data_IF_173039696357
#
_entry.id   IF_173039696357
#
_cell.length_a   1.000
_cell.length_b   1.000
_cell.length_c   1.000
_cell.angle_alpha   90.00
_cell.angle_beta   90.00
_cell.angle_gamma   90.00
#
_symmetry.space_group_name_H-M   'P 1'
#
loop_
_entity.id
_entity.type
_entity.pdbx_description
1 polymer ?
#
# COMPACT_ATOMS: atom_id res chain seq x y z
N UNK A 1 -8.48 5.44 -28.78
CA UNK A 1 -9.39 5.96 -27.11
C UNK A 1 -10.21 7.30 -28.11
N UNK A 2 -11.59 7.36 -27.77
CA UNK A 2 -12.31 8.77 -28.50
C UNK A 2 -11.58 9.94 -27.33
N UNK A 3 -11.57 11.06 -27.48
CA UNK A 3 -11.58 12.35 -27.28
C UNK A 3 -12.03 12.31 -25.73
N UNK A 4 -13.79 11.94 -25.87
CA UNK A 4 -14.36 11.69 -24.69
C UNK A 4 -13.52 10.98 -23.36
N UNK A 5 -13.47 9.38 -23.83
CA UNK A 5 -13.17 8.32 -23.06
C UNK A 5 -11.85 9.19 -22.06
N UNK A 6 -10.97 9.84 -22.68
CA UNK A 6 -9.77 10.68 -21.94
C UNK A 6 -10.38 11.49 -21.31
N UNK A 7 -11.13 12.77 -21.68
CA UNK A 7 -11.86 13.30 -20.69
C UNK A 7 -12.39 12.77 -19.06
N UNK A 8 -13.06 11.49 -19.36
CA UNK A 8 -13.44 10.46 -18.18
C UNK A 8 -11.75 10.31 -17.12
N UNK A 9 -11.10 9.66 -17.78
CA UNK A 9 -9.66 9.41 -17.25
C UNK A 9 -8.94 10.84 -16.74
N UNK A 10 -9.39 11.80 -17.36
CA UNK A 10 -8.33 12.97 -16.43
C UNK A 10 -8.86 13.00 -15.58
N UNK A 11 -10.49 13.43 -15.59
CA UNK A 11 -11.42 13.74 -14.11
C UNK A 11 -11.06 12.17 -12.73
N UNK A 12 -11.46 11.30 -13.14
CA UNK A 12 -11.26 10.26 -12.55
C UNK A 12 -9.36 10.98 -11.68
N UNK A 13 -8.16 10.72 -12.61
CA UNK A 13 -7.03 11.16 -12.30
C UNK A 13 -6.95 12.33 -11.15
N UNK A 14 -7.53 13.14 -11.50
CA UNK A 14 -7.95 14.31 -10.53
C UNK A 14 -9.01 14.43 -9.40
N UNK A 15 -9.15 13.33 -9.19
CA UNK A 15 -10.46 12.65 -8.00
C UNK A 15 -9.85 11.83 -7.87
N UNK A 16 -9.15 10.56 -7.67
CA UNK A 16 -9.23 9.65 -7.40
C UNK A 16 -10.20 9.11 -5.95
N UNK A 17 -10.12 9.85 -5.63
CA UNK A 17 -11.34 9.02 -4.57
C UNK A 17 -12.23 9.52 -4.38
N UNK A 18 -13.32 10.17 -5.70
CA UNK A 18 -14.48 10.65 -5.79
C UNK A 18 -15.14 9.62 -6.83
N UNK A 19 -15.92 8.47 -6.28
CA UNK A 19 -16.82 7.93 -6.92
C UNK A 19 -17.78 7.86 -8.11
N UNK A 20 -18.45 9.64 -7.63
CA UNK A 20 -19.22 10.02 -8.67
C UNK A 20 -18.99 10.24 -10.09
N UNK A 21 -17.55 10.62 -10.34
CA UNK A 21 -16.76 10.65 -11.90
C UNK A 21 -16.45 8.66 -12.36
N UNK A 22 -16.37 8.07 -11.02
CA UNK A 22 -16.38 6.94 -11.43
C UNK A 22 -17.38 6.08 -12.23
N UNK A 23 -18.50 6.10 -11.53
CA UNK A 23 -19.74 5.76 -11.81
C UNK A 23 -20.27 6.34 -13.06
N UNK A 24 -20.42 7.94 -13.33
CA UNK A 24 -20.57 8.66 -14.45
C UNK A 24 -19.77 7.89 -15.77
N UNK A 25 -18.64 7.25 -15.45
CA UNK A 25 -17.46 6.55 -16.50
C UNK A 25 -18.02 5.27 -16.73
N UNK A 26 -18.67 4.48 -15.86
CA UNK A 26 -19.36 3.28 -15.99
C UNK A 26 -20.17 3.41 -16.57
N UNK A 27 -21.11 4.32 -16.68
CA UNK A 27 -22.65 4.57 -17.32
C UNK A 27 -21.81 4.75 -18.91
N UNK A 28 -21.10 5.89 -19.01
CA UNK A 28 -20.89 5.86 -20.09
C UNK A 28 -19.73 4.43 -21.12
N UNK A 29 -19.62 3.52 -20.15
CA UNK A 29 -18.43 2.51 -20.73
C UNK A 29 -19.89 1.72 -21.42
N UNK A 30 -21.02 1.32 -20.08
CA UNK A 30 -22.28 0.65 -20.53
C UNK A 30 -23.23 0.79 -21.90
N UNK A 31 -23.14 2.05 -22.34
CA UNK A 31 -23.60 3.25 -23.33
C UNK A 31 -23.06 2.69 -24.46
N UNK A 32 -21.47 2.39 -24.66
CA UNK A 32 -20.57 1.88 -25.78
C UNK A 32 -19.93 0.84 -25.60
N UNK A 33 -20.60 -0.17 -25.49
CA UNK A 33 -20.62 -2.11 -25.16
C UNK A 33 -19.83 -2.14 -24.57
N UNK A 34 -19.02 -1.52 -23.32
CA UNK A 34 -18.46 -2.37 -22.25
C UNK A 34 -19.18 -2.75 -21.00
N UNK A 35 -19.81 -3.14 -21.21
CA UNK A 35 -20.72 -3.48 -19.72
C UNK A 35 -20.31 -4.19 -18.57
N UNK A 36 -19.59 -5.44 -18.78
CA UNK A 36 -18.56 -5.88 -17.95
C UNK A 36 -17.46 -4.92 -17.30
N UNK A 37 -16.76 -4.19 -17.74
CA UNK A 37 -16.21 -2.86 -17.56
C UNK A 37 -16.55 -1.90 -16.68
N UNK A 38 -18.21 -1.78 -16.84
CA UNK A 38 -18.88 -0.85 -16.19
C UNK A 38 -19.36 -1.47 -14.53
N UNK A 39 -20.05 -2.77 -14.85
CA UNK A 39 -20.21 -3.41 -13.88
C UNK A 39 -18.79 -3.44 -13.05
N UNK A 40 -17.60 -3.86 -13.17
CA UNK A 40 -16.54 -4.29 -12.42
C UNK A 40 -16.04 -2.86 -11.83
N UNK A 41 -16.64 -1.24 -12.19
CA UNK A 41 -15.72 -0.09 -11.36
C UNK A 41 -17.23 -0.40 -10.28
N UNK A 42 -18.50 -0.46 -10.66
CA UNK A 42 -19.51 -0.23 -9.83
C UNK A 42 -18.87 -1.14 -8.83
N UNK A 43 -19.09 -2.54 -8.77
CA UNK A 43 -18.81 -3.32 -8.15
C UNK A 43 -18.19 -3.03 -6.61
N UNK A 44 -16.59 -2.82 -7.49
CA UNK A 44 -15.78 -2.56 -6.53
C UNK A 44 -15.97 -1.11 -5.99
N UNK A 45 -16.48 -0.07 -6.52
CA UNK A 45 -17.06 0.76 -5.64
C UNK A 45 -18.36 1.19 -4.54
N UNK A 46 -19.04 0.15 -4.79
CA UNK A 46 -19.98 -0.38 -4.21
C UNK A 46 -19.46 -0.82 -2.71
N UNK A 47 -18.58 -2.19 -2.92
CA UNK A 47 -17.99 -3.18 -1.69
C UNK A 47 -17.08 -1.99 -0.55
N UNK A 48 -16.45 -1.01 -1.20
CA UNK A 48 -15.63 0.50 -0.92
C UNK A 48 -16.64 1.00 0.78
N UNK A 49 -18.42 0.72 -0.04
CA UNK A 49 -19.01 1.47 1.05
C UNK A 49 -20.11 0.58 1.89
N UNK A 50 -19.86 -1.11 1.37
CA UNK A 50 -21.25 -1.42 2.10
C UNK A 50 -20.13 -2.26 3.71
N UNK A 51 -20.70 -1.55 4.58
CA UNK A 51 -20.92 -2.37 6.17
C UNK A 51 -20.98 -3.81 6.24
N UNK A 52 -21.96 -4.65 5.63
CA UNK A 52 -21.99 -5.65 5.83
C UNK A 52 -21.34 -6.69 4.83
N UNK A 53 -20.29 -7.83 5.89
CA UNK A 53 -19.67 -8.12 5.36
C UNK A 53 -20.05 -9.55 4.58
N UNK A 54 -21.38 -10.02 4.62
CA UNK A 54 -21.93 -10.97 3.16
C UNK A 54 -22.15 -10.54 1.97
N UNK A 55 -22.46 -8.92 1.93
CA UNK A 55 -22.58 -8.02 0.48
C UNK A 55 -21.09 -7.67 -0.08
N UNK A 56 -20.79 -7.33 1.07
CA UNK A 56 -19.30 -6.52 0.75
C UNK A 56 -18.13 -8.09 0.02
N UNK A 57 -18.31 -9.53 0.67
CA UNK A 57 -17.80 -10.42 -0.12
C UNK A 57 -18.37 -10.57 -1.13
N UNK A 58 -19.91 -10.64 -1.38
CA UNK A 58 -20.32 -11.42 -3.08
C UNK A 58 -19.81 -9.99 -4.05
N UNK A 59 -19.60 -8.65 -3.43
CA UNK A 59 -19.66 -7.78 -4.49
C UNK A 59 -18.02 -7.82 -5.00
N UNK A 60 -17.09 -8.24 -3.50
CA UNK A 60 -15.85 -8.53 -4.22
C UNK A 60 -15.21 -9.56 -4.98
N UNK A 61 -16.05 -10.66 -4.45
CA UNK A 61 -16.16 -11.83 -4.95
C UNK A 61 -16.26 -12.00 -7.04
N UNK A 62 -17.47 -10.67 -7.37
CA UNK A 62 -17.82 -10.81 -8.55
C UNK A 62 -17.14 -9.85 -9.18
N UNK A 63 -16.24 -8.70 -8.77
CA UNK A 63 -15.30 -7.95 -9.29
C UNK A 63 -13.88 -8.87 -9.74
N UNK A 64 -13.82 -9.94 -8.67
CA UNK A 64 -12.77 -10.83 -8.92
C UNK A 64 -12.57 -11.95 -9.84
N UNK A 65 -14.21 -12.46 -10.17
CA UNK A 65 -14.88 -13.25 -11.00
C UNK A 65 -14.51 -12.32 -12.70
N UNK A 66 -14.85 -11.30 -12.62
CA UNK A 66 -14.93 -9.95 -13.43
C UNK A 66 -13.16 -9.57 -13.77
N UNK A 67 -12.59 -9.46 -13.14
CA UNK A 67 -11.47 -9.41 -13.35
C UNK A 67 -10.61 -10.52 -13.83
N UNK A 68 -10.68 -11.47 -13.32
CA UNK A 68 -10.13 -12.95 -13.94
C UNK A 68 -10.37 -13.15 -15.18
N UNK A 69 -11.65 -12.82 -16.17
CA UNK A 69 -11.70 -12.91 -16.93
C UNK A 69 -11.12 -11.96 -17.96
N UNK A 70 -11.13 -10.78 -17.35
CA UNK A 70 -11.04 -9.65 -18.55
C UNK A 70 -9.25 -9.20 -18.09
N UNK A 71 -8.28 -9.80 -17.07
CA UNK A 71 -7.26 -9.18 -16.88
C UNK A 71 -5.96 -8.82 -18.02
N UNK A 72 -6.36 -9.38 -18.89
CA UNK A 72 -5.16 -8.81 -20.43
C UNK A 72 -5.76 -7.98 -20.45
N UNK A 73 -6.90 -7.51 -20.93
CA UNK A 73 -7.35 -6.45 -20.93
C UNK A 73 -6.87 -5.09 -20.44
N UNK A 74 -7.38 -5.03 -19.27
CA UNK A 74 -7.80 -3.95 -18.35
C UNK A 74 -6.62 -3.81 -17.91
N UNK A 75 -5.38 -4.43 -17.83
CA UNK A 75 -4.05 -4.05 -17.60
C UNK A 75 -2.55 -3.57 -18.61
N UNK A 76 -3.62 -3.43 -19.63
CA UNK A 76 -3.03 -3.22 -21.20
C UNK A 76 -2.21 -1.82 -20.81
N UNK A 77 -3.18 -0.62 -20.41
CA UNK A 77 -2.71 0.74 -19.90
C UNK A 77 -1.37 0.58 -19.20
N UNK A 78 -1.67 -0.12 -17.98
CA UNK A 78 -0.03 -0.78 -17.15
C UNK A 78 0.83 -1.25 -17.93
N UNK A 79 0.88 -1.75 -18.64
CA UNK A 79 1.97 -2.74 -19.56
C UNK A 79 2.13 -1.81 -20.62
N UNK A 80 1.10 -1.39 -21.26
CA UNK A 80 1.59 -0.03 -22.88
C UNK A 80 2.91 0.86 -21.73
N UNK A 81 2.26 1.37 -20.57
CA UNK A 81 3.46 2.33 -20.03
C UNK A 81 4.46 1.93 -19.45
N UNK A 82 4.62 1.05 -19.22
CA UNK A 82 5.95 -0.13 -18.41
C UNK A 82 6.05 -1.74 -19.78
N UNK A 83 6.34 -1.01 -20.67
CA UNK A 83 6.46 -2.37 -21.70
C UNK A 83 7.29 -3.43 -21.13
N UNK A 84 8.44 -3.21 -20.13
CA UNK A 84 9.56 -3.92 -19.71
C UNK A 84 8.82 -4.66 -17.94
N UNK A 85 7.97 -4.05 -17.93
CA UNK A 85 7.49 -4.51 -16.80
C UNK A 85 6.25 -5.73 -16.90
N UNK A 86 6.75 -6.92 -16.05
CA UNK A 86 6.10 -8.01 -15.79
C UNK A 86 5.83 -8.29 -14.11
N UNK A 87 4.61 -7.23 -13.66
CA UNK A 87 4.40 -7.34 -12.47
C UNK A 87 3.94 -8.66 -12.02
N UNK A 88 4.54 -9.14 -10.84
CA UNK A 88 3.91 -9.96 -9.69
C UNK A 88 2.46 -10.11 -9.92
N UNK A 89 1.40 -8.45 -9.55
CA UNK A 89 0.36 -8.87 -9.69
C UNK A 89 -0.05 -7.24 -10.08
N UNK A 90 -1.04 -6.54 -10.69
CA UNK A 90 -1.82 -5.42 -10.58
C UNK A 90 -3.03 -5.42 -9.80
N UNK A 91 -3.08 -4.86 -8.73
CA UNK A 91 -4.52 -4.79 -7.69
C UNK A 91 -5.25 -3.70 -8.25
N UNK A 92 -6.53 -3.94 -8.47
CA UNK A 92 -7.48 -3.02 -9.17
C UNK A 92 -8.50 -2.01 -7.63
N UNK A 93 -7.95 -0.84 -7.80
CA UNK A 93 -9.20 -0.41 -6.34
C UNK A 93 -10.31 0.48 -7.39
N UNK A 94 -11.64 0.50 -7.23
CA UNK A 94 -12.53 1.20 -7.65
C UNK A 94 -12.73 1.48 -8.93
N UNK A 95 -12.62 0.15 -9.55
CA UNK A 95 -12.35 -0.01 -10.83
C UNK A 95 -10.92 0.17 -11.71
N UNK A 96 -10.00 1.11 -11.00
CA UNK A 96 -8.63 1.16 -11.51
C UNK A 96 -7.91 0.62 -10.69
N UNK A 97 -6.28 0.68 -11.91
CA UNK A 97 -5.00 -0.10 -11.29
C UNK A 97 -4.94 0.87 -10.36
N UNK A 98 -4.51 0.26 -9.22
CA UNK A 98 -3.96 1.04 -7.67
C UNK A 98 -2.26 0.65 -7.27
N UNK A 99 -2.55 -0.86 -7.25
CA UNK A 99 -1.13 -0.92 -6.36
C UNK A 99 -0.50 -2.23 -8.37
N UNK A 100 0.90 -1.98 -8.41
CA UNK A 100 1.10 -2.52 -9.05
C UNK A 100 2.46 -3.20 -7.57
N UNK A 101 2.39 -4.91 -7.88
CA UNK A 101 3.52 -5.05 -7.28
C UNK A 101 4.45 -5.40 -8.14
N UNK A 102 5.93 -5.83 -7.35
CA UNK A 102 6.87 -6.57 -8.16
C UNK A 102 8.12 -6.39 -6.81
N UNK A 103 9.26 -7.24 -7.29
CA UNK A 103 10.19 -7.75 -6.18
C UNK A 103 11.15 -7.09 -7.19
N UNK A 104 12.17 -6.21 -6.16
CA UNK A 104 13.08 -5.60 -6.00
C UNK A 104 14.41 -5.26 -7.62
N UNK A 105 14.06 -6.86 -7.51
CA UNK A 105 15.22 -7.62 -8.60
C UNK A 105 14.57 -7.40 -9.99
N UNK A 106 12.95 -7.25 -10.14
CA UNK A 106 12.95 -6.70 -11.88
C UNK A 106 12.59 -5.38 -11.75
N UNK A 107 12.19 -4.39 -10.47
CA UNK A 107 12.31 -3.02 -10.52
C UNK A 107 13.65 -2.32 -10.99
N UNK A 108 14.81 -3.01 -10.70
CA UNK A 108 15.93 -2.49 -10.67
C UNK A 108 16.74 -2.64 -12.03
N UNK A 109 15.98 -3.88 -12.86
CA UNK A 109 16.08 -3.50 -14.24
C UNK A 109 15.54 -2.52 -15.46
N UNK A 110 14.53 -2.01 -14.48
CA UNK A 110 14.16 -0.72 -15.49
C UNK A 110 12.86 -0.03 -14.57
N UNK A 111 13.65 0.79 -13.52
CA UNK A 111 13.15 1.65 -12.48
C UNK A 111 12.93 2.78 -12.86
N UNK A 112 12.57 3.60 -14.42
CA UNK A 112 12.22 4.63 -14.55
C UNK A 112 11.13 4.18 -15.45
N UNK A 113 11.00 2.99 -15.78
CA UNK A 113 9.37 2.75 -16.21
C UNK A 113 8.18 2.60 -15.29
N UNK A 114 8.75 2.91 -13.75
CA UNK A 114 7.86 2.62 -12.63
C UNK A 114 7.71 4.20 -12.20
N UNK A 115 9.02 4.68 -12.75
CA UNK A 115 8.37 5.81 -12.26
C UNK A 115 7.58 6.87 -13.19
N UNK A 116 7.71 6.70 -14.76
CA UNK A 116 6.85 7.24 -15.46
C UNK A 116 5.09 6.33 -15.22
N UNK A 117 4.98 5.28 -14.87
CA UNK A 117 3.71 4.81 -14.63
C UNK A 117 3.30 5.71 -12.93
N UNK A 118 3.67 5.79 -12.44
CA UNK A 118 3.69 6.36 -11.09
C UNK A 118 3.83 7.75 -11.32
N UNK A 119 4.21 8.53 -12.23
CA UNK A 119 3.87 10.25 -12.41
C UNK A 119 2.86 10.01 -13.68
N UNK A 120 2.72 9.26 -14.23
CA UNK A 120 1.61 9.48 -15.17
C UNK A 120 -0.27 9.37 -14.83
N UNK A 121 -0.19 8.50 -13.56
CA UNK A 121 -0.89 7.70 -12.76
C UNK A 121 -1.01 8.25 -10.97
N UNK A 122 -1.22 9.50 -10.59
CA UNK A 122 -0.88 9.41 -9.21
C UNK A 122 -1.93 8.33 -8.44
N UNK A 123 -3.06 7.74 -8.94
CA UNK A 123 -3.51 6.52 -8.18
C UNK A 123 -3.17 5.31 -8.24
N UNK A 124 -1.61 5.24 -8.94
CA UNK A 124 -0.83 3.94 -9.15
C UNK A 124 0.06 4.09 -8.05
N UNK A 125 0.22 3.47 -7.34
CA UNK A 125 1.20 2.78 -5.92
C UNK A 125 2.19 1.74 -6.72
N UNK A 126 3.34 2.36 -6.97
CA UNK A 126 4.17 0.58 -6.55
C UNK A 126 4.90 0.47 -5.01
N UNK A 127 4.38 -1.28 -5.40
CA UNK A 127 4.94 -1.87 -3.57
C UNK A 127 6.06 -2.72 -4.69
N UNK A 128 7.10 -2.88 -4.04
CA UNK A 128 8.59 -2.95 -3.79
C UNK A 128 8.98 -4.52 -3.09
N UNK A 129 8.71 -5.86 -3.45
CA UNK A 129 9.24 -6.99 -2.48
C UNK A 129 10.53 -7.06 -2.59
N UNK A 130 11.71 -6.60 -1.44
CA UNK A 130 12.70 -6.85 -0.98
C UNK A 130 12.93 -8.15 -0.22
N UNK A 131 14.22 -8.69 -0.66
CA UNK A 131 14.20 -10.26 0.24
C UNK A 131 15.51 -10.36 0.91
N UNK A 132 16.32 -8.97 0.87
CA UNK A 132 17.59 -8.70 1.69
C UNK A 132 17.80 -7.70 2.03
N UNK A 133 18.83 -7.40 2.61
CA UNK A 133 19.96 -6.55 3.09
C UNK A 133 20.21 -5.75 1.83
N UNK A 134 20.97 -6.14 1.00
CA UNK A 134 21.91 -6.30 0.04
C UNK A 134 20.74 -5.22 -1.36
N UNK A 135 19.84 -6.54 -1.50
CA UNK A 135 18.57 -5.82 -2.15
C UNK A 135 18.13 -4.62 -1.94
N UNK A 136 18.19 -4.57 -0.59
CA UNK A 136 17.30 -3.13 0.12
C UNK A 136 18.36 -1.83 -0.42
N UNK A 137 19.63 -2.21 -0.11
CA UNK A 137 20.67 -1.51 -0.41
C UNK A 137 20.61 -0.63 -1.98
N UNK A 138 21.23 -1.72 -2.98
CA UNK A 138 20.53 -1.42 -3.98
C UNK A 138 19.14 -0.75 -4.68
N UNK A 139 17.71 -0.77 -3.82
CA UNK A 139 16.87 -0.10 -4.18
C UNK A 139 17.21 1.30 -3.81
N UNK A 140 17.56 1.78 -2.42
CA UNK A 140 17.48 3.15 -1.73
C UNK A 140 19.20 3.84 -2.47
N UNK A 141 19.89 3.24 -3.31
CA UNK A 141 20.73 3.71 -3.98
C UNK A 141 20.64 3.90 -5.48
N UNK A 142 19.47 3.36 -5.88
CA UNK A 142 18.93 4.01 -7.45
C UNK A 142 18.63 5.09 -7.38
N UNK A 143 19.24 5.87 -8.71
CA UNK A 143 18.79 7.38 -8.50
C UNK A 143 17.24 7.68 -9.00
N UNK A 144 16.66 6.53 -9.75
CA UNK A 144 15.37 7.01 -10.33
C UNK A 144 14.04 6.73 -10.33
N UNK A 145 14.03 6.52 -8.23
CA UNK A 145 13.37 6.10 -7.63
C UNK A 145 12.18 6.57 -7.47
N UNK A 146 11.60 6.53 -8.19
CA UNK A 146 10.24 7.36 -9.25
C UNK A 146 9.10 5.88 -8.53
N UNK A 147 7.91 6.79 -7.95
CA UNK A 147 6.58 5.81 -7.77
C UNK A 147 6.40 4.87 -6.78
N UNK A 148 7.83 4.39 -5.83
CA UNK A 148 7.51 3.36 -4.55
C UNK A 148 6.74 4.49 -3.79
N UNK A 149 6.30 3.65 -3.13
CA UNK A 149 4.71 4.50 -2.30
C UNK A 149 4.87 2.98 -1.42
N UNK A 150 5.08 1.90 -1.19
CA UNK A 150 4.94 0.53 -0.64
C UNK A 150 6.14 0.00 -0.68
N UNK A 151 6.78 -0.70 0.36
CA UNK A 151 7.97 -1.18 0.43
C UNK A 151 7.94 -2.27 1.62
N UNK A 152 7.93 -3.64 1.21
CA UNK A 152 8.20 -5.18 2.00
C UNK A 152 9.22 -5.84 1.97
N UNK A 153 9.34 -5.54 3.32
CA UNK A 153 10.77 -6.57 3.66
C UNK A 153 10.42 -7.56 4.53
N UNK A 154 9.30 -8.38 4.78
CA UNK A 154 8.87 -9.16 5.47
C UNK A 154 9.91 -10.49 5.74
N UNK A 155 10.07 -10.54 6.55
CA UNK A 155 10.83 -11.66 7.17
C UNK A 155 12.30 -11.54 6.10
N UNK A 156 12.72 -10.54 6.09
CA UNK A 156 14.17 -10.39 5.39
C UNK A 156 15.92 -10.43 6.35
N UNK A 157 15.52 -10.43 7.41
CA UNK A 157 16.26 -10.46 8.58
C UNK A 157 17.44 -8.84 8.44
N UNK A 158 16.81 -7.77 8.53
CA UNK A 158 17.44 -6.50 7.82
C UNK A 158 17.78 -6.07 9.55
N UNK A 159 17.11 -6.34 10.26
CA UNK A 159 17.69 -5.76 11.83
C UNK A 159 17.47 -4.64 11.73
N UNK A 160 18.49 -3.79 12.75
CA UNK A 160 18.38 -2.69 13.22
C UNK A 160 19.12 -1.77 12.36
N UNK A 161 20.39 -2.38 11.36
CA UNK A 161 21.06 -1.72 10.14
C UNK A 161 20.49 -1.17 9.15
N UNK A 162 19.07 -2.21 8.70
CA UNK A 162 18.50 -2.07 7.56
C UNK A 162 17.15 -0.94 7.85
N UNK A 163 17.18 -0.67 9.45
CA UNK A 163 16.38 -0.18 9.87
C UNK A 163 16.69 1.71 9.73
N UNK A 164 18.01 1.73 10.06
CA UNK A 164 19.04 2.62 9.26
C UNK A 164 19.45 3.01 8.22
N UNK A 165 19.12 1.89 6.86
CA UNK A 165 19.15 2.25 5.94
C UNK A 165 18.03 3.27 5.09
N UNK A 166 16.73 2.30 5.65
CA UNK A 166 15.36 2.87 5.60
C UNK A 166 15.43 4.36 5.96
N UNK A 167 15.56 5.32 7.10
CA UNK A 167 15.61 6.25 7.88
C UNK A 167 16.34 6.79 7.08
N UNK A 168 17.55 6.50 6.51
CA UNK A 168 17.98 7.31 6.04
C UNK A 168 17.70 7.99 4.40
N UNK A 169 17.43 7.03 3.53
CA UNK A 169 17.32 6.70 2.28
C UNK A 169 16.41 8.04 1.68
N UNK A 170 17.11 8.93 0.94
CA UNK A 170 16.10 9.81 0.26
C UNK A 170 15.28 9.90 -0.31
N UNK A 171 15.46 8.87 -1.53
CA UNK A 171 14.24 8.18 -2.62
C UNK A 171 12.63 7.75 -1.67
N UNK A 172 12.86 7.57 -0.24
CA UNK A 172 12.22 6.89 0.31
C UNK A 172 10.89 7.88 0.99
N UNK A 173 10.80 9.19 0.36
CA UNK A 173 10.30 10.38 1.01
C UNK A 173 8.78 10.14 0.58
N UNK A 174 8.55 9.81 -0.70
CA UNK A 174 6.93 9.46 -0.86
C UNK A 174 6.42 8.15 -0.06
N UNK A 175 7.09 7.28 0.32
CA UNK A 175 6.59 6.16 0.94
C UNK A 175 5.53 6.09 1.79
N UNK A 176 5.05 5.30 1.57
CA UNK A 176 3.30 5.31 2.49
C UNK A 176 2.95 4.66 3.42
N UNK A 177 3.72 2.82 2.66
CA UNK A 177 3.46 1.82 3.15
C UNK A 177 4.65 1.19 3.51
N UNK A 178 5.39 1.16 5.12
CA UNK A 178 6.34 0.09 5.12
C UNK A 178 5.93 -1.38 5.68
N UNK A 179 6.71 -2.53 5.22
CA UNK A 179 6.67 -3.59 6.30
C UNK A 179 7.75 -4.38 6.40
N UNK A 180 7.94 -4.31 7.60
CA UNK A 180 9.34 -4.79 8.40
C UNK A 180 9.56 -6.02 9.34
N UNK A 181 8.12 -6.51 9.19
CA UNK A 181 7.41 -7.38 10.14
C UNK A 181 7.97 -9.19 10.03
N UNK A 182 8.76 -9.55 11.16
CA UNK A 182 9.49 -10.50 11.14
C UNK A 182 11.18 -10.48 11.02
N UNK A 183 11.49 -9.20 10.86
CA UNK A 183 12.80 -8.49 10.14
C UNK A 183 14.11 -8.20 11.62
N UNK A 184 13.91 -8.45 12.32
CA UNK A 184 14.72 -8.89 14.06
C UNK A 184 15.30 -7.44 14.16
N UNK A 185 14.57 -6.37 13.93
CA UNK A 185 14.11 -5.33 14.20
C UNK A 185 14.21 -4.75 16.05
N UNK A 186 15.17 -4.43 16.71
CA UNK A 186 14.98 -3.77 17.69
C UNK A 186 14.44 -2.29 18.18
N UNK A 187 14.68 -2.14 19.72
CA UNK A 187 14.01 -0.55 19.73
C UNK A 187 15.20 0.47 19.36
N UNK A 188 16.31 -0.02 18.71
CA UNK A 188 17.42 0.83 17.93
C UNK A 188 16.79 1.08 16.75
N UNK A 189 16.61 -0.09 16.01
CA UNK A 189 16.08 0.31 14.38
C UNK A 189 14.27 0.35 14.50
N UNK A 190 14.06 0.61 15.85
CA UNK A 190 12.07 1.49 15.71
C UNK A 190 13.01 3.09 16.22
N UNK A 191 13.45 3.38 16.98
CA UNK A 191 14.15 4.40 17.37
C UNK A 191 14.58 5.13 15.52
N UNK A 192 15.62 4.66 14.82
CA UNK A 192 15.70 5.32 13.58
C UNK A 192 15.00 5.48 13.22
N UNK A 193 13.92 4.28 12.86
CA UNK A 193 12.29 4.62 12.17
C UNK A 193 11.89 5.72 12.58
N UNK A 194 11.88 6.04 13.54
CA UNK A 194 10.70 7.30 14.70
C UNK A 194 11.80 8.75 14.53
N UNK A 195 12.94 8.74 14.35
CA UNK A 195 13.63 9.78 13.93
C UNK A 195 13.97 10.06 12.56
N UNK A 196 13.54 9.30 11.29
CA UNK A 196 13.85 9.24 10.42
C UNK A 196 13.03 10.78 9.50
N UNK A 197 13.69 11.67 9.23
CA UNK A 197 13.01 13.24 8.60
C UNK A 197 12.70 13.31 7.21
N UNK A 198 13.34 11.46 6.93
CA UNK A 198 12.71 11.16 5.00
C UNK A 198 11.12 10.35 4.75
N UNK A 199 11.33 9.54 6.39
CA UNK A 199 9.87 8.71 6.26
C UNK A 199 8.37 9.30 6.75
N UNK A 200 8.63 10.55 5.96
CA UNK A 200 7.18 11.48 6.38
C UNK A 200 6.04 11.62 6.23
N UNK A 201 5.67 10.70 5.23
CA UNK A 201 4.25 10.33 4.32
C UNK A 201 3.88 8.96 4.83
N UNK A 202 4.81 8.41 5.88
CA UNK A 202 4.18 7.10 6.09
C UNK A 202 3.08 6.92 7.25
N UNK A 203 1.90 5.93 6.24
CA UNK A 203 0.55 6.13 6.82
C UNK A 203 0.80 4.41 7.68
N UNK A 204 0.98 3.84 7.13
CA UNK A 204 1.16 2.32 7.53
C UNK A 204 2.39 1.34 7.58
N UNK A 205 2.93 1.04 8.93
CA UNK A 205 4.13 0.72 9.30
C UNK A 205 4.04 -1.02 10.42
N UNK A 206 4.58 -1.77 9.82
CA UNK A 206 4.34 -2.90 10.24
C UNK A 206 5.21 -3.64 10.66
N UNK A 207 5.81 -3.67 11.95
CA UNK A 207 7.00 -4.20 12.67
C UNK A 207 6.18 -5.69 13.55
N UNK A 208 5.08 -6.35 12.81
CA UNK A 208 5.15 -7.34 13.90
C UNK A 208 5.84 -8.59 14.02
N UNK A 209 5.75 -9.38 14.73
CA UNK A 209 7.39 -10.64 15.10
C UNK A 209 8.75 -10.05 15.14
N UNK A 210 8.65 -8.53 15.57
CA UNK A 210 10.28 -8.03 16.04
C UNK A 210 10.78 -8.22 17.64
N UNK A 211 11.53 -7.80 17.94
CA UNK A 211 12.06 -7.39 19.05
C UNK A 211 11.93 -5.94 19.31
N UNK A 212 10.68 -5.53 19.68
CA UNK A 212 10.34 -4.04 20.36
C UNK A 212 9.80 -4.06 21.38
N UNK A 213 10.06 -3.27 22.21
CA UNK A 213 9.53 -2.98 23.56
C UNK A 213 8.23 -2.04 23.44
N UNK A 214 7.56 -1.88 24.50
CA UNK A 214 6.37 -1.10 24.59
C UNK A 214 6.82 0.27 24.45
N UNK A 215 8.08 0.99 25.15
CA UNK A 215 8.71 2.21 25.42
C UNK A 215 9.23 2.39 23.23
N UNK A 216 9.42 1.62 22.89
CA UNK A 216 9.85 1.78 21.39
C UNK A 216 8.51 1.89 20.41
N UNK A 217 7.74 1.30 20.68
CA UNK A 217 6.18 1.28 19.98
C UNK A 217 5.67 2.64 20.51
N UNK A 218 6.22 3.09 21.51
CA UNK A 218 5.08 4.59 21.95
C UNK A 218 6.48 5.29 21.17
N UNK A 219 7.59 5.21 21.06
CA UNK A 219 8.50 6.45 20.88
C UNK A 219 8.04 6.54 19.45
N UNK A 220 7.02 5.60 18.40
CA UNK A 220 6.75 5.44 16.78
C UNK A 220 5.58 6.43 16.81
N UNK A 221 4.79 6.04 17.35
CA UNK A 221 3.53 6.89 17.73
C UNK A 221 3.56 8.31 18.13
N UNK A 222 4.60 8.31 19.05
CA UNK A 222 4.82 9.85 19.38
C UNK A 222 5.61 10.70 18.51
N UNK A 223 6.23 10.26 17.50
CA UNK A 223 7.00 10.89 17.02
C UNK A 223 6.69 11.70 16.07
N UNK A 224 7.15 12.97 16.08
CA UNK A 224 6.93 14.36 15.00
C UNK A 224 7.15 13.80 13.44
N UNK A 225 7.67 13.42 13.14
CA UNK A 225 7.90 12.75 12.05
C UNK A 225 7.08 11.64 11.37
N UNK A 226 6.41 10.99 12.08
CA UNK A 226 5.66 9.76 11.75
C UNK A 226 4.61 10.67 12.33
N UNK A 227 3.99 11.60 11.88
CA UNK A 227 2.79 12.38 12.23
C UNK A 227 1.52 12.07 11.29
N UNK A 228 1.75 11.45 9.64
CA UNK A 228 1.05 10.88 8.85
C UNK A 228 0.56 9.33 9.50
N UNK A 229 1.13 8.88 10.29
CA UNK A 229 0.90 7.81 11.06
C UNK A 229 -0.63 7.39 10.78
N UNK A 230 -1.26 6.59 10.30
CA UNK A 230 -2.59 5.62 10.39
C UNK A 230 -2.86 4.60 10.89
N UNK A 231 -1.85 3.25 10.91
CA UNK A 231 -1.99 2.41 11.51
C UNK A 231 -0.40 1.81 11.80
N UNK A 232 -0.22 1.72 13.17
CA UNK A 232 1.37 0.68 13.13
C UNK A 232 0.77 -0.90 14.09
N UNK A 233 1.24 -2.03 13.28
CA UNK A 233 1.18 -3.13 14.06
C UNK A 233 2.32 -3.59 14.62
N UNK A 234 2.15 -4.11 15.84
CA UNK A 234 3.48 -4.19 17.06
C UNK A 234 3.04 -5.94 17.41
N UNK A 235 2.02 -6.76 16.88
CA UNK A 235 2.08 -7.68 17.28
C UNK A 235 3.13 -9.00 17.32
N UNK A 236 3.26 -10.01 18.37
CA UNK A 236 4.14 -10.98 18.04
C UNK A 236 5.59 -9.73 18.35
N UNK A 237 5.82 -8.77 19.32
CA UNK A 237 6.90 -8.28 19.75
C UNK A 237 6.36 -8.68 21.21
N UNK A 238 7.59 -8.00 22.21
CA UNK A 238 7.51 -7.72 23.83
C UNK A 238 6.61 -7.06 24.36
N UNK A 239 5.37 -7.01 23.76
CA UNK A 239 4.50 -5.64 24.43
C UNK A 239 3.25 -5.90 24.70
N UNK A 240 2.63 -5.71 26.10
CA UNK A 240 1.56 -6.28 26.71
C UNK A 240 0.33 -5.79 26.39
N UNK A 241 -0.42 -6.32 26.15
CA UNK A 241 -1.68 -6.51 25.95
C UNK A 241 -2.39 -4.55 26.29
N UNK A 242 -2.35 -4.12 27.50
CA UNK A 242 -2.79 -3.25 27.98
C UNK A 242 -1.80 -2.04 27.02
N UNK A 243 -0.92 -1.86 27.02
CA UNK A 243 0.59 -1.04 25.95
C UNK A 243 -0.66 -0.79 24.51
N UNK A 244 -0.76 -2.14 23.87
CA UNK A 244 -1.36 -2.52 22.64
C UNK A 244 -2.59 -1.93 22.54
N UNK A 245 -3.61 -1.64 23.77
CA UNK A 245 -4.61 -0.79 23.88
C UNK A 245 -4.50 0.54 23.98
N UNK A 246 -3.37 0.98 24.49
CA UNK A 246 -3.16 2.57 24.60
C UNK A 246 -2.52 2.95 23.08
N UNK A 247 -1.77 1.92 22.36
CA UNK A 247 -1.21 2.11 21.05
C UNK A 247 -2.75 2.32 20.24
N UNK A 248 -3.68 1.69 20.21
CA UNK A 248 -5.39 1.50 19.61
C UNK A 248 -5.67 2.60 19.76
N UNK A 249 -5.66 3.31 20.82
CA UNK A 249 -6.64 4.32 21.33
C UNK A 249 -5.66 5.83 21.07
N UNK A 250 -4.72 6.13 20.80
CA UNK A 250 -4.26 6.96 20.30
C UNK A 250 -4.03 6.86 18.91
N UNK A 251 -3.88 6.16 17.95
CA UNK A 251 -3.95 5.76 16.92
C UNK A 251 -5.19 6.16 16.57
N UNK A 252 -6.25 5.90 17.22
CA UNK A 252 -7.83 6.09 16.85
C UNK A 252 -8.15 7.39 16.74
N UNK A 253 -7.26 8.43 17.69
CA UNK A 253 -7.62 9.44 18.07
C UNK A 253 -7.01 10.72 16.83
N UNK A 254 -5.95 9.97 16.37
CA UNK A 254 -5.35 10.31 15.00
C UNK A 254 -6.00 10.17 13.91
N UNK A 255 -6.89 8.83 13.51
CA UNK A 255 -7.78 8.63 12.47
C UNK A 255 -9.12 8.91 12.94
N UNK A 256 -10.12 9.87 13.10
CA UNK A 256 -11.44 9.48 13.65
C UNK A 256 -12.46 8.97 12.65
N UNK A 257 -12.35 8.91 11.54
CA UNK A 257 -12.93 8.37 9.94
C UNK A 257 -12.37 6.79 9.78
N UNK A 258 -11.48 6.22 10.77
CA UNK A 258 -11.14 4.64 10.63
C UNK A 258 -12.34 3.78 11.19
N UNK A 259 -12.64 3.05 10.48
CA UNK A 259 -13.24 2.20 11.16
C UNK A 259 -12.17 1.54 11.83
N UNK A 260 -12.99 1.38 13.40
CA UNK A 260 -12.10 0.91 14.82
C UNK A 260 -11.59 -0.23 14.35
N UNK A 261 -10.42 -0.42 15.03
CA UNK A 261 -9.26 -2.08 15.13
C UNK A 261 -9.85 -2.75 14.93
N UNK A 262 -9.44 -4.20 13.85
CA UNK A 262 -9.93 -4.89 13.99
C UNK A 262 -9.92 -5.70 15.02
N UNK A 263 -10.93 -6.54 15.64
CA UNK A 263 -11.32 -7.10 16.33
C UNK A 263 -10.08 -8.10 16.28
N UNK A 264 -9.73 -8.12 17.53
CA UNK A 264 -8.31 -8.89 17.33
C UNK A 264 -8.50 -11.03 17.38
N UNK A 265 -8.10 -11.87 16.97
CA UNK A 265 -8.46 -12.93 16.96
C UNK A 265 -8.29 -13.22 18.60
N UNK A 266 -8.49 -14.18 19.27
CA UNK A 266 -8.20 -14.83 20.73
C UNK A 266 -6.95 -14.92 20.49
N UNK A 267 -6.18 -14.83 21.77
CA UNK A 267 -4.75 -15.50 21.72
C UNK A 267 -4.65 -16.62 21.66
N UNK A 268 -4.02 -16.85 20.73
CA UNK A 268 -3.84 -18.89 20.87
C UNK A 268 -2.64 -19.21 21.60
N UNK A 269 -2.84 -19.51 22.60
CA UNK A 269 -2.08 -20.04 23.87
C UNK A 269 -1.35 -20.86 23.06
N UNK A 270 -0.44 -21.06 22.80
CA UNK A 270 0.67 -22.10 22.70
C UNK A 270 0.48 -22.86 24.49
N UNK A 271 0.01 -24.44 24.15
CA UNK A 271 0.59 -25.36 24.78
C UNK A 271 1.40 -26.45 24.77
#
# INVERSE_FOLDING_TARGET
MSDDEDGFLRAIRARPDDDAVRLVYADWLEEHGRPARAEFIRAQCAAEKVAARPEKQRLEKRADDLLGEHREEWTRAVRAAAPSLVPDSVQFRRGFPALVVTTATRYLRDPASFSRLADGDPGIAVRVLVDDLDQLRQVVECPDVGGIRALDLSACDIGDDGARVLAGAPNLSRLTSLNVSGSRVTDAGAAALAESTRLTEVRHLDLRGNRISAAAALRLIRSPNLARLRSLAVEGNAIDGHVLEEIDRIMAARNPDSPGPPRRPPAVGFI
#
